data_IF_312371245107
#
_entry.id   IF_312371245107
#
_cell.length_a   1.000
_cell.length_b   1.000
_cell.length_c   1.000
_cell.angle_alpha   90.00
_cell.angle_beta   90.00
_cell.angle_gamma   90.00
#
_symmetry.space_group_name_H-M   'P 1'
#
loop_
_entity.id
_entity.type
_entity.pdbx_description
1 polymer ?
#
# COMPACT_ATOMS: atom_id res chain seq x y z
N UNK A 1 13.35 45.57 -11.66
CA UNK A 1 13.15 43.78 -11.91
C UNK A 1 11.53 43.67 -12.52
N UNK A 2 11.27 43.63 -13.82
CA UNK A 2 10.24 43.16 -14.52
C UNK A 2 9.72 41.68 -14.37
N UNK A 3 9.06 40.86 -13.81
CA UNK A 3 8.75 39.66 -14.18
C UNK A 3 8.18 39.52 -15.41
N UNK A 4 8.65 38.63 -16.49
CA UNK A 4 8.81 38.25 -17.62
C UNK A 4 7.70 37.10 -17.63
N UNK A 5 7.51 36.31 -16.14
CA UNK A 5 6.74 34.89 -16.17
C UNK A 5 5.63 35.16 -15.85
N UNK A 6 4.37 34.64 -16.59
CA UNK A 6 3.01 34.95 -16.18
C UNK A 6 2.69 33.86 -14.96
N UNK A 7 3.34 32.73 -14.90
CA UNK A 7 3.31 32.00 -13.83
C UNK A 7 3.30 31.99 -12.53
N UNK A 8 2.08 31.80 -12.05
CA UNK A 8 1.83 32.73 -10.52
C UNK A 8 2.93 31.89 -9.20
N UNK A 9 3.46 30.95 -9.64
CA UNK A 9 3.87 30.31 -8.38
C UNK A 9 5.50 30.37 -8.61
N UNK A 10 6.20 30.31 -7.95
CA UNK A 10 7.59 30.44 -7.38
C UNK A 10 8.44 28.95 -7.25
N UNK A 11 7.43 28.21 -6.53
CA UNK A 11 7.36 27.60 -6.20
C UNK A 11 6.31 26.52 -6.18
N UNK A 12 6.21 25.24 -7.30
CA UNK A 12 4.91 24.88 -6.64
C UNK A 12 4.74 24.15 -5.57
N UNK A 13 3.24 24.03 -5.08
CA UNK A 13 2.56 23.85 -4.10
C UNK A 13 2.72 22.40 -4.02
N UNK A 14 2.85 21.16 -2.54
CA UNK A 14 2.75 19.80 -2.03
C UNK A 14 1.53 19.72 -2.30
N UNK A 15 0.95 19.38 -2.80
CA UNK A 15 -1.18 19.21 -2.91
C UNK A 15 -0.61 17.71 -2.41
N UNK A 16 -0.01 16.98 -3.07
CA UNK A 16 -0.09 15.55 -2.33
C UNK A 16 0.53 15.09 -1.03
N UNK A 17 0.91 15.98 -0.49
CA UNK A 17 1.28 15.78 1.07
C UNK A 17 0.78 15.08 2.33
N UNK A 18 -0.49 15.52 2.18
CA UNK A 18 -1.44 14.74 3.16
C UNK A 18 -1.96 13.51 2.78
N UNK A 19 -1.33 12.92 1.70
CA UNK A 19 -1.55 11.33 1.24
C UNK A 19 0.07 10.74 1.81
N UNK A 20 0.05 10.36 3.27
CA UNK A 20 1.39 10.28 3.91
C UNK A 20 1.82 8.61 3.80
N UNK A 21 0.92 8.11 2.80
CA UNK A 21 1.21 6.62 2.67
C UNK A 21 2.07 6.68 1.94
N UNK A 22 2.56 7.49 0.90
CA UNK A 22 3.04 7.16 -0.36
C UNK A 22 4.46 7.99 -0.55
N UNK A 23 4.92 8.38 0.24
CA UNK A 23 6.05 9.24 0.73
C UNK A 23 6.77 8.50 1.44
N UNK A 24 6.38 7.43 2.41
CA UNK A 24 7.16 6.59 3.10
C UNK A 24 6.19 5.25 4.21
N UNK A 25 7.07 4.30 4.53
CA UNK A 25 5.92 3.58 4.75
C UNK A 25 7.07 2.75 5.91
N UNK A 26 6.17 2.80 7.34
CA UNK A 26 7.40 1.82 8.35
C UNK A 26 7.11 0.38 7.90
N UNK A 27 8.34 -0.20 8.39
CA UNK A 27 8.29 -1.85 8.25
C UNK A 27 9.04 -2.29 9.18
N UNK A 28 8.51 -3.17 10.10
CA UNK A 28 8.80 -3.56 11.38
C UNK A 28 9.43 -2.42 12.30
N UNK A 29 10.45 -2.35 12.40
CA UNK A 29 12.13 -1.57 13.04
C UNK A 29 12.25 -0.10 12.33
N UNK A 30 12.03 -0.43 10.91
CA UNK A 30 12.47 0.78 10.13
C UNK A 30 11.50 1.14 9.54
N UNK A 31 12.27 2.02 8.27
CA UNK A 31 11.44 2.90 7.61
C UNK A 31 12.14 3.12 5.91
N UNK A 32 11.20 2.58 5.03
CA UNK A 32 11.30 2.87 3.16
C UNK A 32 11.02 4.32 3.63
N UNK A 33 11.59 5.53 2.93
CA UNK A 33 11.61 6.52 2.21
C UNK A 33 11.25 6.53 0.68
N UNK A 34 10.09 7.17 -0.10
CA UNK A 34 9.95 6.47 -0.86
C UNK A 34 10.05 6.85 -2.00
N UNK A 35 10.46 6.68 -3.61
CA UNK A 35 10.94 7.06 -4.33
C UNK A 35 10.05 7.02 -5.77
N UNK A 36 9.78 8.63 -5.48
CA UNK A 36 8.27 9.15 -6.24
C UNK A 36 8.16 8.87 -7.77
N UNK A 37 7.60 7.91 -8.35
CA UNK A 37 7.77 8.10 -9.99
C UNK A 37 7.29 9.20 -10.70
N UNK A 38 5.78 10.27 -9.60
CA UNK A 38 6.16 11.58 -10.71
C UNK A 38 6.12 12.58 -10.05
N UNK A 39 7.33 13.51 -10.80
CA UNK A 39 8.24 14.51 -11.08
C UNK A 39 7.47 15.55 -9.63
N UNK A 40 6.51 15.73 -9.93
CA UNK A 40 5.40 17.10 -9.05
C UNK A 40 5.09 16.32 -7.56
N UNK A 41 5.63 14.62 -7.26
CA UNK A 41 5.21 14.54 -6.34
C UNK A 41 7.09 14.13 -5.35
N UNK A 42 8.01 14.18 -6.14
CA UNK A 42 9.16 14.07 -5.47
C UNK A 42 9.94 14.66 -4.39
N UNK A 43 9.39 16.05 -4.25
CA UNK A 43 9.80 17.07 -3.31
C UNK A 43 9.10 16.31 -2.41
N UNK A 44 7.95 16.07 -2.20
CA UNK A 44 7.22 15.41 -0.97
C UNK A 44 8.35 14.95 0.45
N UNK A 45 9.10 13.36 -0.59
CA UNK A 45 10.05 12.89 0.55
C UNK A 45 10.84 13.41 1.15
N UNK A 46 11.11 14.17 0.66
CA UNK A 46 12.63 15.29 1.03
C UNK A 46 12.19 15.49 2.83
N UNK A 47 11.33 16.07 3.03
CA UNK A 47 10.70 16.05 4.69
C UNK A 47 10.40 14.64 5.48
N UNK A 48 10.51 13.49 4.76
CA UNK A 48 10.62 12.21 5.29
C UNK A 48 12.08 12.02 5.41
N UNK A 49 12.81 12.22 4.88
CA UNK A 49 14.03 12.01 4.48
C UNK A 49 14.82 12.71 5.41
N UNK A 50 14.22 14.59 5.83
CA UNK A 50 14.92 15.16 7.21
C UNK A 50 14.58 14.44 8.71
N UNK A 51 12.80 14.48 8.57
CA UNK A 51 12.78 13.70 9.65
C UNK A 51 13.53 12.19 10.11
N UNK A 52 14.10 11.46 9.27
CA UNK A 52 14.67 10.00 9.62
C UNK A 52 15.82 10.54 9.54
N UNK A 53 16.16 11.52 9.18
CA UNK A 53 18.36 12.11 9.53
C UNK A 53 18.19 12.48 10.78
N UNK A 54 17.38 13.27 11.50
CA UNK A 54 17.77 14.32 12.22
C UNK A 54 16.78 14.38 13.93
N UNK A 55 15.22 13.70 13.67
CA UNK A 55 14.59 13.92 14.89
C UNK A 55 14.49 12.36 15.47
N UNK A 56 14.65 13.07 16.55
CA UNK A 56 15.22 12.16 17.66
C UNK A 56 14.45 10.54 18.09
N UNK A 57 13.47 10.66 17.44
CA UNK A 57 12.27 9.59 17.47
C UNK A 57 12.62 8.70 16.82
N UNK A 58 13.38 8.79 15.56
CA UNK A 58 13.78 8.47 14.19
C UNK A 58 14.86 7.95 13.35
N UNK A 59 16.04 8.49 14.39
CA UNK A 59 17.12 9.16 13.87
C UNK A 59 18.01 7.13 13.67
N UNK A 60 18.69 7.40 12.73
CA UNK A 60 19.46 6.20 12.29
C UNK A 60 19.43 5.09 13.15
N UNK A 61 20.09 5.21 14.20
CA UNK A 61 20.65 4.54 15.05
C UNK A 61 19.47 3.79 15.78
N UNK A 62 18.49 3.87 15.69
CA UNK A 62 17.16 3.55 16.09
C UNK A 62 16.04 2.37 14.94
N UNK A 63 15.99 3.84 13.82
CA UNK A 63 15.23 3.25 12.42
C UNK A 63 16.04 3.42 11.64
N UNK A 64 16.70 1.87 11.37
CA UNK A 64 16.85 1.71 9.58
C UNK A 64 16.27 1.87 8.72
N UNK A 65 16.75 2.18 7.61
CA UNK A 65 16.24 2.64 6.13
C UNK A 65 16.30 1.09 5.43
N UNK A 66 15.03 0.93 5.15
CA UNK A 66 14.63 -0.24 3.79
C UNK A 66 15.24 0.25 2.75
N UNK A 67 14.77 1.14 2.22
CA UNK A 67 15.68 1.62 0.86
C UNK A 67 16.11 3.06 0.52
N UNK A 68 17.15 2.74 -0.35
CA UNK A 68 17.96 4.09 -0.41
C UNK A 68 17.17 4.57 -2.00
N UNK A 69 16.57 5.87 -1.94
CA UNK A 69 15.95 6.74 -2.34
C UNK A 69 16.44 7.08 -3.84
N UNK A 70 17.59 7.06 -3.88
CA UNK A 70 18.78 7.41 -4.62
C UNK A 70 19.07 6.69 -5.71
N UNK A 71 18.45 5.52 -5.35
CA UNK A 71 19.07 4.03 -6.07
C UNK A 71 18.48 3.87 -7.49
N UNK A 72 17.97 5.11 -8.11
CA UNK A 72 17.04 5.47 -9.42
C UNK A 72 15.92 4.51 -9.43
N UNK A 73 15.42 3.72 -8.85
CA UNK A 73 14.23 2.85 -9.25
C UNK A 73 12.79 3.16 -8.05
N UNK A 74 11.66 3.46 -8.84
CA UNK A 74 10.71 3.57 -8.13
C UNK A 74 9.97 3.13 -7.40
N UNK A 75 9.47 3.22 -6.40
CA UNK A 75 8.70 2.65 -5.20
C UNK A 75 8.03 3.61 -4.40
N UNK A 76 6.31 3.13 -3.90
CA UNK A 76 5.33 4.07 -3.38
C UNK A 76 4.98 3.43 -2.48
N UNK A 77 4.96 3.99 -1.41
CA UNK A 77 4.09 3.47 -0.20
C UNK A 77 2.74 2.58 -0.48
N UNK A 78 2.02 2.77 -1.12
CA UNK A 78 0.74 2.56 -1.39
C UNK A 78 0.58 1.23 -2.06
N UNK A 79 2.04 0.35 -2.36
CA UNK A 79 2.33 -0.60 -3.36
C UNK A 79 2.87 -1.64 -2.05
N UNK A 80 3.22 -1.12 -0.97
CA UNK A 80 3.61 -1.58 0.11
C UNK A 80 2.51 -2.42 1.41
N UNK A 81 2.28 -3.49 1.52
CA UNK A 81 1.28 -4.32 2.01
C UNK A 81 1.68 -4.98 3.85
N UNK A 82 2.18 -4.56 4.76
CA UNK A 82 2.64 -5.73 6.10
C UNK A 82 1.57 -6.85 6.16
N UNK A 83 1.40 -7.94 5.81
CA UNK A 83 0.75 -8.58 6.31
C UNK A 83 0.74 -9.52 7.62
N UNK A 84 1.75 -9.73 7.92
CA UNK A 84 2.58 -10.46 9.09
C UNK A 84 3.70 -10.03 9.22
N UNK A 85 4.56 -10.32 10.74
CA UNK A 85 5.54 -10.20 11.07
C UNK A 85 7.41 -11.03 9.97
N UNK A 86 6.35 -11.86 8.79
CA UNK A 86 7.17 -12.61 7.89
C UNK A 86 7.03 -12.74 6.53
N UNK A 87 5.35 -11.60 6.25
CA UNK A 87 4.74 -11.48 5.15
C UNK A 87 4.90 -10.14 4.46
N UNK A 88 5.27 -10.09 3.39
CA UNK A 88 4.90 -8.78 2.61
C UNK A 88 3.84 -8.93 1.62
N UNK A 89 3.16 -8.27 1.02
CA UNK A 89 2.35 -7.75 -0.48
C UNK A 89 3.07 -6.76 -1.01
N UNK A 90 3.28 -7.28 -2.03
CA UNK A 90 3.71 -5.77 -2.75
C UNK A 90 3.43 -5.40 -4.52
N UNK A 91 2.87 -4.70 -4.76
CA UNK A 91 2.07 -4.20 -5.93
C UNK A 91 3.42 -3.90 -7.05
N UNK A 92 3.53 -4.45 -8.11
CA UNK A 92 4.43 -4.06 -9.35
C UNK A 92 3.88 -3.53 -10.15
N UNK A 93 3.91 -2.05 -9.75
CA UNK A 93 2.25 -1.52 -10.70
C UNK A 93 3.34 0.03 -11.48
N UNK A 94 2.50 1.14 -12.27
CA UNK A 94 3.71 1.98 -12.34
C UNK A 94 4.32 2.90 -11.72
N UNK A 95 4.37 2.99 -10.64
CA UNK A 95 4.53 3.52 -9.44
C UNK A 95 5.75 2.52 -8.71
N UNK A 96 6.12 1.11 -8.23
CA UNK A 96 6.82 0.94 -8.42
C UNK A 96 7.29 -0.24 -9.15
N UNK A 97 8.76 -0.06 -9.41
CA UNK A 97 9.53 -0.92 -10.37
C UNK A 97 10.28 -2.54 -9.62
N UNK A 98 10.29 -3.30 -10.57
CA UNK A 98 11.13 -4.57 -10.37
C UNK A 98 12.17 -4.16 -9.22
N UNK A 99 13.26 -3.61 -10.09
CA UNK A 99 14.50 -3.20 -9.83
C UNK A 99 14.82 -2.83 -7.76
N UNK A 100 13.58 -1.77 -7.72
CA UNK A 100 12.88 -1.21 -5.99
C UNK A 100 12.45 -2.64 -5.17
N UNK A 101 11.70 -3.48 -5.86
CA UNK A 101 11.23 -4.70 -5.20
C UNK A 101 12.11 -5.37 -4.72
N UNK A 102 13.24 -5.66 -6.05
CA UNK A 102 14.16 -6.41 -5.41
C UNK A 102 14.84 -6.54 -4.75
N UNK A 103 15.38 -4.93 -4.94
CA UNK A 103 16.30 -4.13 -3.40
C UNK A 103 15.88 -4.35 -2.15
N UNK A 104 14.35 -4.12 -1.97
CA UNK A 104 13.48 -4.26 -0.85
C UNK A 104 13.76 -5.63 -0.25
N UNK A 105 13.17 -6.47 -0.90
CA UNK A 105 13.38 -7.87 -0.72
C UNK A 105 14.76 -8.79 -0.08
N UNK A 106 15.80 -7.86 -0.93
CA UNK A 106 17.36 -8.67 -0.35
C UNK A 106 16.93 -8.15 1.22
N UNK A 107 16.99 -6.80 1.63
CA UNK A 107 16.69 -6.13 2.73
C UNK A 107 15.80 -7.10 3.86
N UNK A 108 14.90 -7.15 3.19
CA UNK A 108 13.55 -8.11 4.25
C UNK A 108 13.57 -9.21 4.56
N UNK A 109 14.73 -10.41 3.56
CA UNK A 109 14.88 -11.34 3.85
C UNK A 109 15.85 -11.69 4.83
N UNK A 110 16.91 -10.54 4.62
CA UNK A 110 17.96 -10.26 5.91
C UNK A 110 16.98 -10.19 7.62
N UNK A 111 16.14 -9.28 7.33
CA UNK A 111 15.65 -8.83 8.68
C UNK A 111 14.74 -10.51 8.98
N UNK A 112 14.43 -11.80 8.39
CA UNK A 112 14.00 -12.52 8.66
C UNK A 112 12.62 -12.61 8.23
N UNK A 113 12.19 -11.87 7.46
CA UNK A 113 10.90 -12.00 6.21
C UNK A 113 11.05 -13.52 5.71
N UNK A 114 9.83 -13.64 5.40
CA UNK A 114 10.19 -15.46 4.59
C UNK A 114 9.69 -15.24 3.18
N UNK A 115 8.80 -14.55 3.11
CA UNK A 115 8.15 -14.33 1.58
C UNK A 115 7.81 -12.92 1.04
N UNK A 116 7.39 -12.91 -0.20
CA UNK A 116 6.77 -11.70 -0.46
C UNK A 116 5.79 -11.67 -1.54
N UNK A 117 4.74 -11.76 -1.56
CA UNK A 117 3.60 -12.11 -2.45
C UNK A 117 3.29 -10.37 -3.41
N UNK A 118 3.71 -10.79 -4.77
CA UNK A 118 4.12 -9.69 -5.56
C UNK A 118 2.91 -9.75 -6.56
N UNK A 119 2.11 -9.10 -7.04
CA UNK A 119 1.33 -8.56 -7.47
C UNK A 119 1.47 -8.24 -8.94
N UNK A 120 1.73 -8.45 -9.97
CA UNK A 120 1.39 -7.17 -11.23
C UNK A 120 0.58 -6.62 -11.97
N UNK A 121 0.55 -5.57 -11.68
CA UNK A 121 -0.63 -4.87 -11.55
C UNK A 121 -0.28 -4.12 -13.07
N UNK A 122 -1.72 -3.86 -13.78
CA UNK A 122 -1.65 -3.15 -15.25
C UNK A 122 -0.99 -1.73 -15.12
N UNK A 123 -0.55 -1.36 -15.97
CA UNK A 123 0.32 0.13 -15.49
C UNK A 123 -0.75 0.93 -16.00
N UNK A 124 -1.58 1.47 -15.56
CA UNK A 124 -2.36 2.57 -15.72
C UNK A 124 -2.95 3.12 -14.31
N UNK A 125 -3.43 4.30 -14.60
CA UNK A 125 -3.94 5.19 -13.23
C UNK A 125 -5.06 4.42 -12.22
N UNK A 126 -5.64 3.21 -13.20
CA UNK A 126 -6.60 2.96 -12.44
C UNK A 126 -6.60 1.48 -11.38
N UNK A 127 -5.20 1.23 -11.57
CA UNK A 127 -4.72 0.35 -10.20
C UNK A 127 -3.16 1.33 -10.13
N UNK A 128 -3.63 2.49 -9.90
CA UNK A 128 -1.90 2.91 -9.05
C UNK A 128 -1.00 2.22 -8.07
N UNK A 129 -1.90 1.48 -7.46
CA UNK A 129 -1.31 0.69 -6.39
C UNK A 129 -1.55 0.12 -5.72
N UNK A 130 -0.91 -1.04 -4.93
CA UNK A 130 -1.77 -2.26 -4.80
C UNK A 130 -2.89 -2.67 -3.81
N UNK A 131 -2.63 -1.24 -2.74
CA UNK A 131 -4.05 -0.99 -1.14
C UNK A 131 -5.28 -0.27 -2.18
N UNK A 132 -5.23 0.13 -3.57
CA UNK A 132 -6.44 0.65 -3.96
C UNK A 132 -6.76 -0.13 -4.54
N UNK A 133 -6.44 -1.65 -4.74
CA UNK A 133 -7.02 -3.38 -5.07
C UNK A 133 -7.78 -3.82 -3.95
N UNK A 134 -6.77 -4.11 -2.90
CA UNK A 134 -6.53 -5.08 -1.73
C UNK A 134 -6.43 -4.67 -0.30
N UNK A 135 -7.12 -4.37 0.49
CA UNK A 135 -6.66 -4.56 2.10
C UNK A 135 -6.49 -5.35 2.42
N UNK A 136 -5.77 -5.71 3.61
CA UNK A 136 -5.67 -6.72 5.18
C UNK A 136 -6.86 -6.34 6.01
N UNK A 137 -8.05 -6.60 6.39
CA UNK A 137 -9.02 -5.36 6.96
C UNK A 137 -9.49 -6.79 8.52
N UNK A 138 -9.08 -7.53 8.65
CA UNK A 138 -8.78 -8.50 9.91
C UNK A 138 -8.00 -9.78 9.67
N UNK A 139 -7.76 -10.82 10.83
CA UNK A 139 -6.55 -11.67 10.73
C UNK A 139 -6.56 -12.45 9.48
N UNK A 140 -7.75 -12.67 8.83
CA UNK A 140 -8.35 -13.74 7.90
C UNK A 140 -8.73 -12.81 6.78
N UNK A 141 -9.10 -11.50 6.86
CA UNK A 141 -10.01 -11.10 6.02
C UNK A 141 -9.79 -10.01 5.33
N UNK A 142 -9.87 -9.91 3.74
CA UNK A 142 -9.38 -8.99 2.97
C UNK A 142 -10.52 -8.09 2.03
N UNK A 143 -10.55 -6.93 2.32
CA UNK A 143 -11.45 -5.99 1.49
C UNK A 143 -10.51 -6.19 0.23
N UNK A 144 -11.34 -6.60 -1.22
CA UNK A 144 -10.88 -7.33 -2.28
C UNK A 144 -11.84 -6.48 -3.61
N UNK A 145 -11.03 -5.87 -4.48
CA UNK A 145 -11.94 -5.41 -5.97
C UNK A 145 -12.23 -6.50 -6.50
N UNK A 146 -13.20 -6.70 -7.72
CA UNK A 146 -13.08 -7.84 -8.44
C UNK A 146 -12.35 -8.00 -9.35
N UNK A 147 -11.73 -6.87 -9.48
CA UNK A 147 -10.74 -6.87 -10.74
C UNK A 147 -9.42 -8.14 -10.46
N UNK A 148 -9.27 -7.69 -9.07
CA UNK A 148 -7.88 -9.08 -8.42
C UNK A 148 -8.50 -9.89 -7.79
N UNK A 149 -9.87 -9.99 -7.36
CA UNK A 149 -10.55 -11.27 -6.97
C UNK A 149 -10.78 -12.27 -8.49
N UNK A 150 -11.16 -12.25 -9.42
CA UNK A 150 -10.86 -12.77 -10.85
C UNK A 150 -10.00 -13.33 -11.05
N UNK A 151 -8.55 -13.12 -10.96
CA UNK A 151 -7.14 -13.63 -11.16
C UNK A 151 -6.45 -13.51 -12.26
N UNK A 152 -7.29 -12.17 -12.82
CA UNK A 152 -6.48 -11.60 -14.11
C UNK A 152 -5.24 -11.15 -13.81
N UNK A 153 -4.86 -10.98 -13.07
CA UNK A 153 -3.40 -10.13 -12.59
C UNK A 153 -2.38 -11.62 -12.10
N UNK A 154 -1.30 -11.48 -12.77
CA UNK A 154 -0.56 -12.36 -12.31
C UNK A 154 1.04 -12.09 -11.12
N UNK A 155 0.43 -13.44 -10.32
CA UNK A 155 1.08 -13.31 -8.97
C UNK A 155 2.28 -13.86 -8.78
N UNK A 156 3.37 -13.30 -8.02
CA UNK A 156 4.60 -14.48 -7.52
C UNK A 156 5.03 -14.39 -6.97
N UNK A 157 5.36 -15.23 -6.39
CA UNK A 157 5.89 -15.10 -4.90
C UNK A 157 7.81 -15.39 -4.82
N UNK A 158 8.22 -14.66 -4.02
CA UNK A 158 9.73 -14.71 -3.71
C UNK A 158 10.23 -15.04 -2.80
N UNK A 159 10.71 -15.45 -2.41
CA UNK A 159 11.44 -16.35 -1.09
C UNK A 159 12.91 -16.58 -1.31
N UNK A 160 14.04 -16.14 -0.22
CA UNK A 160 15.03 -16.26 -0.41
C UNK A 160 15.69 -17.44 -0.01
N UNK A 161 16.72 -17.39 -1.55
CA UNK A 161 17.56 -18.35 -1.47
C UNK A 161 18.94 -18.91 -0.34
N UNK A 162 19.69 -19.92 -0.81
CA UNK A 162 20.27 -20.63 0.66
C UNK A 162 21.64 -19.40 0.24
N UNK A 163 22.17 -18.89 -0.67
CA UNK A 163 23.02 -18.31 -1.14
C UNK A 163 22.84 -16.44 -1.17
N UNK A 164 22.05 -16.65 -0.56
CA UNK A 164 21.47 -15.12 -0.68
C UNK A 164 20.62 -14.53 -2.20
N UNK A 165 20.48 -15.06 -2.88
CA UNK A 165 20.01 -14.64 -4.10
C UNK A 165 17.97 -14.60 -3.80
N UNK A 166 17.17 -14.18 -4.63
CA UNK A 166 16.18 -14.31 -4.28
C UNK A 166 15.41 -15.37 -5.53
N UNK A 167 14.72 -15.98 -4.97
CA UNK A 167 13.60 -17.41 -5.86
C UNK A 167 12.51 -16.52 -5.76
N UNK A 168 12.38 -16.65 -7.34
CA UNK A 168 11.33 -16.03 -7.74
C UNK A 168 10.25 -17.32 -8.52
N UNK A 169 8.63 -17.42 -7.76
CA UNK A 169 7.80 -18.51 -8.61
C UNK A 169 6.58 -17.71 -8.92
N UNK A 170 6.17 -17.99 -10.37
CA UNK A 170 4.56 -17.54 -10.69
C UNK A 170 3.46 -18.73 -10.37
N UNK A 171 2.89 -17.99 -9.48
CA UNK A 171 1.50 -18.94 -9.04
C UNK A 171 0.38 -18.86 -9.93
N UNK A 172 -0.30 -20.45 -10.00
CA UNK A 172 -0.97 -20.47 -10.84
C UNK A 172 -2.47 -20.87 -10.46
N UNK A 173 -2.23 -20.79 -8.86
CA UNK A 173 -3.60 -20.80 -8.05
C UNK A 173 -4.22 -19.54 -7.65
N UNK A 174 -5.70 -20.14 -7.02
CA UNK A 174 -6.50 -19.48 -6.46
C UNK A 174 -5.72 -18.04 -5.77
N UNK A 175 -6.23 -16.80 -5.89
CA UNK A 175 -5.47 -15.94 -4.75
C UNK A 175 -5.79 -16.02 -3.54
N UNK A 176 -6.56 -16.27 -2.94
CA UNK A 176 -7.22 -17.39 -1.50
C UNK A 176 -5.87 -18.53 -0.98
N UNK A 177 -5.42 -19.54 -2.18
CA UNK A 177 -4.85 -19.94 -1.67
C UNK A 177 -3.41 -20.03 -1.75
N UNK A 178 -2.99 -18.67 -2.21
CA UNK A 178 -1.92 -18.05 -2.07
C UNK A 178 -1.58 -17.62 -0.93
N UNK A 179 -2.31 -17.01 -0.19
CA UNK A 179 -2.68 -15.99 0.99
C UNK A 179 -2.35 -17.21 2.09
N UNK A 180 -3.46 -18.06 1.73
CA UNK A 180 -3.39 -19.03 2.61
C UNK A 180 -2.54 -19.82 3.51
N UNK A 181 -1.73 -20.45 2.34
CA UNK A 181 0.13 -20.99 2.49
C UNK A 181 0.97 -19.76 2.88
N UNK A 182 0.68 -18.73 1.92
CA UNK A 182 1.50 -17.41 2.23
C UNK A 182 1.65 -17.05 4.06
N UNK A 183 0.46 -16.99 4.83
CA UNK A 183 0.08 -16.68 6.01
C UNK A 183 -0.14 -17.66 6.84
N UNK A 184 0.24 -19.11 6.49
CA UNK A 184 -0.17 -20.03 7.26
C UNK A 184 -1.31 -20.07 7.98
N UNK A 185 -2.46 -19.44 7.02
CA UNK A 185 -4.33 -19.43 7.84
C UNK A 185 -4.68 -20.81 6.80
N UNK A 186 -5.59 -21.51 7.45
CA UNK A 186 -6.54 -22.20 6.68
C UNK A 186 -7.77 -22.10 6.04
N UNK A 187 -7.69 -20.75 6.54
CA UNK A 187 -8.82 -19.98 4.93
C UNK A 187 -8.98 -18.44 5.32
N UNK A 188 -8.58 -17.69 3.92
CA UNK A 188 -8.76 -16.81 4.03
C UNK A 188 -10.42 -16.41 3.31
N UNK A 189 -10.93 -14.80 4.16
CA UNK A 189 -11.98 -14.67 3.88
C UNK A 189 -11.86 -13.30 2.58
N UNK A 190 -12.50 -13.19 1.21
CA UNK A 190 -12.82 -11.75 0.63
C UNK A 190 -14.23 -11.18 1.11
N UNK A 191 -14.31 -9.78 1.32
CA UNK A 191 -14.58 -9.03 1.50
C UNK A 191 -14.89 -8.57 -0.21
N UNK A 192 -16.25 -8.22 -1.03
CA UNK A 192 -16.27 -7.63 -2.08
C UNK A 192 -16.62 -5.93 -2.09
N UNK A 193 -15.55 -5.34 -2.62
CA UNK A 193 -15.92 -3.59 -3.02
C UNK A 193 -17.35 -3.87 -3.89
N UNK A 194 -18.20 -3.02 -3.01
CA UNK A 194 -19.57 -3.14 -3.51
C UNK A 194 -20.26 -4.13 -4.01
N UNK A 195 -20.09 -5.10 -3.26
CA UNK A 195 -20.63 -6.33 -2.75
C UNK A 195 -20.15 -7.01 -4.54
N UNK A 196 -19.20 -6.70 -5.13
CA UNK A 196 -19.18 -7.63 -6.25
C UNK A 196 -20.17 -7.13 -7.52
N UNK A 197 -20.82 -6.20 -7.29
CA UNK A 197 -21.67 -5.43 -8.15
C UNK A 197 -21.18 -4.53 -9.64
N UNK A 198 -21.97 -4.91 -10.38
CA UNK A 198 -21.12 -4.30 -12.13
C UNK A 198 -21.19 -2.84 -12.04
N UNK A 199 -22.17 -2.60 -10.87
CA UNK A 199 -22.52 -0.75 -11.13
C UNK A 199 -22.17 -0.17 -9.54
N UNK A 200 -22.09 -1.19 -8.23
CA UNK A 200 -21.40 -0.78 -7.57
C UNK A 200 -20.09 -0.61 -7.29
N UNK A 201 -19.14 -1.65 -7.76
CA UNK A 201 -18.20 -1.88 -7.45
C UNK A 201 -17.74 -1.29 -8.25
N UNK A 202 -17.15 -0.79 -9.44
CA UNK A 202 -16.67 0.31 -10.18
C UNK A 202 -17.01 1.68 -9.60
N UNK A 203 -18.02 2.32 -9.29
CA UNK A 203 -18.14 3.37 -8.32
C UNK A 203 -17.73 3.56 -7.09
N UNK A 204 -17.56 2.68 -6.62
CA UNK A 204 -17.03 2.66 -5.03
C UNK A 204 -15.61 2.25 -4.98
N UNK A 205 -15.09 1.75 -5.94
CA UNK A 205 -13.70 1.37 -6.25
C UNK A 205 -12.85 2.39 -6.61
N UNK A 206 -13.80 3.63 -7.15
CA UNK A 206 -13.26 4.76 -7.63
C UNK A 206 -12.82 5.87 -6.27
N UNK A 207 -13.95 6.11 -5.85
CA UNK A 207 -14.21 6.53 -4.48
C UNK A 207 -13.34 5.94 -3.25
N UNK A 208 -12.43 4.79 -3.88
CA UNK A 208 -11.28 4.48 -2.60
C UNK A 208 -12.18 3.56 -1.89
N UNK A 209 -13.21 2.87 -2.26
CA UNK A 209 -13.72 1.40 -1.20
C UNK A 209 -12.90 0.79 -0.87
N UNK A 210 -11.64 0.14 -1.38
CA UNK A 210 -11.00 -0.55 -0.93
C UNK A 210 -10.11 -0.36 0.02
N UNK A 211 -9.97 1.11 -0.06
CA UNK A 211 -8.83 1.54 0.47
C UNK A 211 -9.26 2.25 2.25
N UNK A 212 -9.40 1.36 3.07
CA UNK A 212 -9.95 1.54 4.29
C UNK A 212 -9.03 1.63 5.24
N UNK A 213 -8.58 2.12 6.40
CA UNK A 213 -7.47 1.83 7.24
C UNK A 213 -7.97 1.14 8.30
N UNK A 214 -7.33 0.06 8.76
CA UNK A 214 -7.75 -0.53 9.72
C UNK A 214 -6.66 -0.46 10.63
N UNK A 215 -7.47 -0.27 12.09
CA UNK A 215 -6.92 0.40 13.31
C UNK A 215 -6.76 -0.78 14.48
N UNK A 216 -7.53 -1.77 14.31
CA UNK A 216 -7.50 -3.01 15.06
C UNK A 216 -8.35 -3.61 14.16
N UNK A 217 -7.81 -5.75 14.66
CA UNK A 217 -8.34 -6.28 14.14
C UNK A 217 -9.86 -6.52 13.89
N UNK A 218 -10.79 -6.56 12.73
CA UNK A 218 -12.14 -6.16 12.49
C UNK A 218 -12.20 -5.03 12.78
N UNK A 219 -12.15 -4.10 12.53
CA UNK A 219 -12.18 -2.38 12.76
C UNK A 219 -11.25 -1.51 11.97
N UNK A 220 -12.28 -0.76 11.07
CA UNK A 220 -11.65 0.09 9.88
C UNK A 220 -12.38 1.01 10.31
N UNK A 221 -11.49 2.27 9.35
CA UNK A 221 -12.41 3.62 8.84
C UNK A 221 -12.36 4.10 7.81
N UNK A 222 -13.03 4.15 7.08
CA UNK A 222 -14.02 4.35 6.00
C UNK A 222 -14.45 5.81 5.32
N UNK A 223 -15.00 6.09 4.20
CA UNK A 223 -15.65 6.87 4.02
C UNK A 223 -17.15 6.59 4.39
N UNK A 224 -17.80 7.39 4.31
CA UNK A 224 -19.63 6.97 4.28
C UNK A 224 -19.90 6.80 3.02
N UNK A 225 -19.30 7.65 1.79
CA UNK A 225 -19.81 7.16 0.82
C UNK A 225 -19.92 6.35 -0.02
N UNK A 226 -19.56 5.30 0.52
CA UNK A 226 -19.10 3.83 0.04
C UNK A 226 -20.26 2.52 0.91
N UNK A 227 -21.38 3.38 0.75
CA UNK A 227 -22.41 2.36 1.80
C UNK A 227 -22.36 0.80 1.34
N UNK A 228 -22.53 0.46 0.08
CA UNK A 228 -22.35 -0.90 0.27
C UNK A 228 -20.99 -1.63 0.71
N UNK A 229 -20.16 -1.45 -0.10
CA UNK A 229 -18.87 -2.02 0.53
C UNK A 229 -18.64 -1.36 2.56
N UNK A 230 -19.34 -0.47 2.94
CA UNK A 230 -19.85 -0.45 4.46
C UNK A 230 -20.89 -1.48 4.65
N UNK A 231 -21.71 -1.58 4.16
CA UNK A 231 -22.59 -2.69 4.42
C UNK A 231 -22.18 -4.29 4.02
N UNK A 232 -21.67 -4.45 3.41
CA UNK A 232 -20.71 -5.64 2.93
C UNK A 232 -19.52 -6.34 4.14
N UNK A 233 -18.76 -5.24 4.69
CA UNK A 233 -17.70 -4.97 5.70
C UNK A 233 -18.62 -5.29 7.48
N UNK A 234 -19.59 -4.59 7.45
CA UNK A 234 -20.37 -4.84 8.77
C UNK A 234 -21.54 -6.12 8.72
N UNK A 235 -21.45 -6.59 7.50
CA UNK A 235 -22.18 -8.39 7.60
C UNK A 235 -21.26 -9.48 7.68
N UNK A 236 -20.00 -8.78 8.11
CA UNK A 236 -18.61 -9.84 7.61
C UNK A 236 -18.43 -9.67 9.06
N UNK A 237 -18.54 -8.65 9.66
CA UNK A 237 -18.35 -8.82 11.32
C UNK A 237 -17.09 -7.96 11.40
N UNK A 238 -16.66 -7.29 10.54
CA UNK A 238 -16.19 -5.95 10.56
C UNK A 238 -16.66 -4.80 10.34
N UNK A 239 -16.45 -4.13 11.91
CA UNK A 239 -16.81 -2.81 12.75
C UNK A 239 -16.39 -1.51 11.64
N UNK A 240 -17.19 -1.05 11.01
CA UNK A 240 -17.15 0.46 10.22
C UNK A 240 -16.92 1.47 10.66
N UNK A 241 -16.21 2.77 10.90
CA UNK A 241 -16.18 3.78 11.29
C UNK A 241 -16.13 4.94 10.50
N UNK A 242 -17.34 5.49 10.01
CA UNK A 242 -16.78 6.21 9.09
C UNK A 242 -17.03 7.82 9.30
N UNK A 243 -16.93 9.00 8.08
CA UNK A 243 -16.46 10.28 8.07
C UNK A 243 -16.97 10.40 6.57
N UNK A 244 -17.21 11.49 6.66
CA UNK A 244 -17.29 12.45 5.12
C UNK A 244 -16.31 12.82 4.56
N UNK A 245 -15.93 11.91 3.54
CA UNK A 245 -14.63 12.66 2.57
C UNK A 245 -15.03 13.66 1.71
N UNK A 246 -16.03 14.42 1.47
CA UNK A 246 -16.57 14.90 0.25
C UNK A 246 -15.40 15.65 -0.59
N UNK A 247 -14.42 16.84 0.18
CA UNK A 247 -13.05 17.30 -0.18
C UNK A 247 -12.12 16.48 -0.17
N UNK A 248 -11.77 15.59 1.07
CA UNK A 248 -10.42 14.95 0.49
C UNK A 248 -10.82 13.69 -0.73
N UNK A 249 -11.44 13.28 -0.88
CA UNK A 249 -11.81 12.08 -2.37
C UNK A 249 -11.25 13.03 -3.34
N UNK A 250 -11.29 14.04 -3.42
CA UNK A 250 -11.19 15.00 -4.91
C UNK A 250 -9.96 14.73 -5.28
N UNK A 251 -8.81 14.12 -4.20
CA UNK A 251 -7.61 13.69 -4.13
C UNK A 251 -7.24 12.17 -4.61
N UNK A 252 -8.16 11.81 -4.52
CA UNK A 252 -7.94 10.62 -5.10
C UNK A 252 -7.28 9.63 -4.03
N UNK A 253 -7.64 9.81 -3.00
CA UNK A 253 -7.21 8.57 -1.80
C UNK A 253 -8.28 8.40 -0.67
N UNK A 254 -8.02 7.13 -0.37
CA UNK A 254 -8.91 6.60 1.29
C UNK A 254 -8.00 7.04 2.39
N UNK A 255 -8.97 6.42 3.40
CA UNK A 255 -8.10 7.07 5.00
C UNK A 255 -6.81 6.39 4.89
N UNK A 256 -6.50 5.12 4.37
CA UNK A 256 -5.32 4.29 4.46
C UNK A 256 -3.99 5.18 3.75
N UNK A 257 -4.43 5.67 2.40
CA UNK A 257 -3.84 6.77 1.82
C UNK A 257 -3.47 7.58 2.53
N UNK A 258 -4.33 8.46 3.53
CA UNK A 258 -3.87 9.77 4.56
C UNK A 258 -3.35 8.97 5.82
N UNK A 259 -2.86 7.99 5.75
CA UNK A 259 -2.09 7.60 7.21
C UNK A 259 -0.55 6.15 6.56
N UNK A 260 0.35 6.70 7.88
CA UNK A 260 1.25 5.85 7.47
C UNK A 260 1.31 5.92 9.13
N UNK A 261 1.28 4.01 9.61
CA UNK A 261 1.86 3.90 10.87
C UNK A 261 2.81 3.57 11.00
N UNK A 262 3.08 4.47 12.23
CA UNK A 262 4.48 4.39 13.01
C UNK A 262 4.61 3.22 13.71
N UNK A 263 3.85 2.93 14.74
CA UNK A 263 3.83 1.48 15.45
C UNK A 263 2.29 0.62 15.47
N UNK A 264 2.56 -0.45 15.45
CA UNK A 264 1.21 -1.27 15.52
C UNK A 264 1.64 -2.41 16.94
N UNK A 265 0.62 -2.62 17.70
CA UNK A 265 0.80 -3.92 18.36
C UNK A 265 0.52 -5.19 17.40
N UNK A 266 2.09 -6.13 18.07
CA UNK A 266 1.98 -7.59 17.62
C UNK A 266 0.43 -8.27 17.75
N UNK A 267 0.35 -8.56 16.94
CA UNK A 267 -0.71 -9.70 16.35
C UNK A 267 -0.51 -11.14 16.97
#
# INVERSE_FOLDING_TARGET
MAIEDEYPFVTDPLCGIYFTRDIGVCIANGMLVSSMSMPFRQRETLLVNYIWQYHPLFRRDHTPKWYQNDLGYGIEGGDILVLSEKVLAIGYSERTSLGAIEALAHVMFQQGYERIILFHLPKNRRYMHLDVLFTMVDREAFLITPALASGQFAIYELTPGRDGSILASQKTESVHRILEKALGLDRVRFISVGGGDVIYAPREHWNMGSNVLTIAPGKVIAYDRNDVTNEQLDKNGIKVLTFSGCELSRGRGGPRCMSMPVHREKI
#
